data_IF_523923003671
#
_entry.id   IF_523923003671
#
_cell.length_a   1.000
_cell.length_b   1.000
_cell.length_c   1.000
_cell.angle_alpha   90.00
_cell.angle_beta   90.00
_cell.angle_gamma   90.00
#
_symmetry.space_group_name_H-M   'P 1'
#
loop_
_entity.id
_entity.type
_entity.pdbx_description
1 polymer ?
#
# COMPACT_ATOMS: atom_id res chain seq x y z
N UNK A 1 -0.79 -27.29 11.82
CA UNK A 1 -0.51 -26.99 11.52
C UNK A 1 -0.46 -26.52 11.23
N UNK A 2 -1.13 -25.85 11.26
CA UNK A 2 -0.58 -25.43 11.41
C UNK A 2 -0.59 -24.70 11.08
N UNK A 3 -0.65 -25.73 11.59
CA UNK A 3 -0.54 -24.50 11.67
C UNK A 3 -0.29 -24.48 11.53
N UNK A 4 -0.52 -24.59 11.84
CA UNK A 4 -0.50 -23.09 11.01
C UNK A 4 -0.55 -23.44 10.29
N UNK A 5 0.17 -24.04 11.34
CA UNK A 5 0.21 -23.28 10.11
C UNK A 5 -0.89 -23.01 9.16
N UNK A 6 -1.88 -22.07 9.72
CA UNK A 6 -2.71 -21.71 8.52
C UNK A 6 -2.19 -22.10 7.19
N UNK A 7 -2.77 -22.24 6.08
CA UNK A 7 -2.48 -22.58 5.03
C UNK A 7 -2.35 -21.38 4.66
N UNK A 8 -1.02 -20.95 3.83
CA UNK A 8 -0.65 -19.64 3.19
C UNK A 8 -1.89 -18.78 2.46
N UNK A 9 -2.27 -19.44 1.91
CA UNK A 9 -3.87 -19.22 0.97
C UNK A 9 -4.85 -18.48 1.60
N UNK A 10 -4.85 -18.70 2.90
CA UNK A 10 -5.62 -18.27 3.73
C UNK A 10 -5.35 -16.95 4.49
N UNK A 11 -3.89 -16.99 4.42
CA UNK A 11 -3.33 -15.34 5.41
C UNK A 11 -3.34 -14.52 4.27
N UNK A 12 -3.42 -15.29 2.76
CA UNK A 12 -3.25 -14.27 1.89
C UNK A 12 -5.03 -13.45 1.58
N UNK A 13 -5.33 -14.63 2.05
CA UNK A 13 -7.06 -13.98 1.45
C UNK A 13 -7.36 -12.64 2.97
N UNK A 14 -6.62 -12.82 3.94
CA UNK A 14 -7.01 -11.59 4.77
C UNK A 14 -6.49 -10.75 4.59
N UNK A 15 -5.62 -10.43 3.94
CA UNK A 15 -4.99 -9.18 3.56
C UNK A 15 -5.87 -8.72 2.16
N UNK A 16 -6.91 -8.70 1.97
CA UNK A 16 -8.17 -7.93 1.29
C UNK A 16 -7.62 -8.03 -0.26
N UNK A 17 -7.09 -9.21 -0.40
CA UNK A 17 -6.80 -9.52 -2.08
C UNK A 17 -5.15 -8.93 -2.25
N UNK A 18 -4.83 -8.33 -1.26
CA UNK A 18 -3.19 -7.70 -1.47
C UNK A 18 -2.66 -8.99 -1.49
N UNK A 19 -0.97 -8.85 -2.47
CA UNK A 19 -0.32 -9.93 -2.79
C UNK A 19 0.23 -10.92 -1.36
N UNK A 20 0.34 -9.70 0.01
CA UNK A 20 1.76 -9.89 0.34
C UNK A 20 1.02 -8.91 2.01
N UNK A 21 1.52 -9.04 2.85
CA UNK A 21 0.85 -8.33 4.31
C UNK A 21 1.60 -6.69 4.44
N UNK A 22 3.15 -6.98 3.36
CA UNK A 22 3.53 -5.03 2.96
C UNK A 22 2.62 -4.74 2.14
N UNK A 23 2.08 -5.29 1.08
CA UNK A 23 1.15 -4.33 0.18
C UNK A 23 0.01 -4.03 0.90
N UNK A 24 -0.57 -4.98 1.60
CA UNK A 24 -1.94 -4.56 2.24
C UNK A 24 -1.68 -3.33 3.59
N UNK A 25 -0.32 -3.28 4.60
CA UNK A 25 -0.16 -2.65 4.96
C UNK A 25 -0.19 -1.40 4.53
N UNK A 26 0.85 -1.13 3.44
CA UNK A 26 0.87 -0.13 2.78
C UNK A 26 -0.46 0.64 2.21
N UNK A 27 -1.00 0.40 1.85
CA UNK A 27 -2.49 0.23 0.91
C UNK A 27 -2.71 0.70 2.37
N UNK A 28 -3.52 -0.10 3.32
CA UNK A 28 -3.86 0.64 4.57
C UNK A 28 -3.85 1.97 5.01
N UNK A 29 -2.45 2.37 5.27
CA UNK A 29 -1.77 3.85 5.95
C UNK A 29 -1.86 4.43 4.48
N UNK A 30 -1.41 4.44 3.69
CA UNK A 30 -2.19 5.34 2.84
C UNK A 30 -3.20 5.70 2.53
N UNK A 31 -4.29 5.17 2.82
CA UNK A 31 -5.55 5.51 2.61
C UNK A 31 -6.40 5.92 3.82
N UNK A 32 -5.73 5.43 5.08
CA UNK A 32 -6.25 5.79 6.58
C UNK A 32 -5.47 6.64 7.29
N UNK A 33 -4.21 7.23 7.15
CA UNK A 33 -3.94 8.60 7.07
C UNK A 33 -4.38 9.37 6.36
N UNK A 34 -4.96 10.55 7.31
CA UNK A 34 -5.55 11.62 6.57
C UNK A 34 -5.00 12.49 5.95
N UNK A 35 -3.76 13.18 6.74
CA UNK A 35 -2.28 13.27 5.77
C UNK A 35 -1.98 13.24 4.41
N UNK A 36 -1.62 11.85 4.63
CA UNK A 36 -1.07 10.59 3.59
C UNK A 36 -2.58 10.81 2.30
N UNK A 37 -3.62 10.52 2.83
CA UNK A 37 -4.56 10.61 2.19
C UNK A 37 -5.10 11.64 1.02
N UNK A 38 -4.85 12.91 1.75
CA UNK A 38 -5.13 14.15 1.30
C UNK A 38 -3.95 13.98 -0.20
N UNK A 39 -2.68 14.10 0.60
CA UNK A 39 -1.59 14.08 -0.27
C UNK A 39 -1.27 13.43 -1.88
N UNK A 40 -1.56 12.02 -1.07
CA UNK A 40 -1.87 10.80 -2.54
C UNK A 40 -3.00 11.25 -3.11
N UNK A 41 -4.00 11.71 -3.07
CA UNK A 41 -5.32 12.17 -3.69
C UNK A 41 -4.92 13.02 -4.56
N UNK A 42 -4.31 13.98 -4.23
CA UNK A 42 -4.28 15.56 -4.99
C UNK A 42 -3.10 14.75 -6.22
N UNK A 43 -2.17 14.42 -5.60
CA UNK A 43 -1.36 13.50 -6.88
C UNK A 43 -1.73 13.01 -7.95
N UNK A 44 -3.03 12.16 -7.43
CA UNK A 44 -3.31 11.23 -8.52
C UNK A 44 -4.56 12.04 -9.38
N UNK A 45 -5.15 13.11 -8.69
CA UNK A 45 -5.76 13.80 -9.34
C UNK A 45 -5.11 14.79 -10.67
N UNK A 46 -3.94 15.22 -9.67
CA UNK A 46 -3.61 15.84 -11.15
C UNK A 46 -2.37 15.36 -11.83
N UNK A 47 -1.87 13.91 -11.32
CA UNK A 47 -1.04 13.67 -12.48
C UNK A 47 -1.47 12.07 -12.61
N UNK A 48 -2.53 11.44 -12.22
CA UNK A 48 -2.69 10.36 -12.70
C UNK A 48 -2.37 9.33 -12.18
N UNK A 49 -2.53 7.76 -12.06
CA UNK A 49 -1.91 6.88 -10.93
C UNK A 49 -0.47 6.67 -11.18
N UNK A 50 0.07 6.33 -12.19
CA UNK A 50 1.26 6.36 -12.64
C UNK A 50 2.49 6.97 -12.13
N UNK A 51 2.12 8.40 -12.32
CA UNK A 51 2.80 9.34 -12.46
C UNK A 51 2.80 9.66 -10.87
N UNK A 52 1.41 9.47 -9.59
CA UNK A 52 1.80 9.69 -8.79
C UNK A 52 2.44 8.63 -7.66
N UNK A 53 1.96 7.74 -8.54
CA UNK A 53 3.31 6.39 -7.69
C UNK A 53 4.62 6.71 -7.47
N UNK A 54 4.81 6.91 -8.64
CA UNK A 54 6.61 7.77 -8.77
C UNK A 54 6.69 9.15 -7.62
N UNK A 55 5.88 10.19 -7.91
CA UNK A 55 5.98 10.81 -6.64
C UNK A 55 5.31 10.69 -5.08
N UNK A 56 5.35 9.90 -4.81
CA UNK A 56 5.36 9.32 -3.64
C UNK A 56 6.17 8.83 -3.04
N UNK A 57 6.40 7.51 -4.47
CA UNK A 57 7.95 6.88 -4.12
C UNK A 57 9.32 7.42 -3.49
N UNK A 58 8.81 8.94 -4.61
CA UNK A 58 10.47 9.54 -4.37
C UNK A 58 10.49 10.29 -2.99
N UNK A 59 9.25 10.49 -2.45
CA UNK A 59 9.34 11.35 -1.14
C UNK A 59 9.05 10.60 -0.06
N UNK A 60 8.45 9.38 0.21
CA UNK A 60 8.35 8.44 1.55
C UNK A 60 8.62 6.93 1.04
N UNK A 61 9.80 6.90 -0.28
CA UNK A 61 10.30 5.10 -0.58
C UNK A 61 11.03 4.84 0.52
N UNK A 62 11.00 4.08 0.92
CA UNK A 62 12.18 3.62 1.78
C UNK A 62 11.47 3.58 3.13
N UNK A 63 10.75 4.62 3.57
CA UNK A 63 10.05 4.66 5.06
C UNK A 63 9.51 3.41 5.45
N UNK A 64 9.27 3.40 6.53
CA UNK A 64 8.05 2.17 7.06
C UNK A 64 6.74 3.13 7.72
N UNK A 65 5.75 2.54 7.09
CA UNK A 65 4.22 2.39 8.32
C UNK A 65 4.33 2.45 9.54
N UNK A 66 3.91 2.54 10.47
CA UNK A 66 3.86 2.79 11.63
C UNK A 66 3.82 0.97 12.26
N UNK A 67 3.33 0.13 10.84
CA UNK A 67 3.40 -1.07 11.33
C UNK A 67 4.57 -2.19 11.41
N UNK A 68 5.57 -1.59 10.16
CA UNK A 68 6.72 -1.96 9.74
C UNK A 68 6.89 -1.65 8.35
N UNK A 69 5.78 -2.11 7.53
CA UNK A 69 5.96 -2.41 6.15
C UNK A 69 6.55 -1.08 5.96
N UNK A 70 7.49 -1.50 4.57
CA UNK A 70 8.47 -0.83 3.99
C UNK A 70 7.29 -0.37 2.77
N UNK A 71 7.28 1.24 2.08
CA UNK A 71 6.67 2.10 1.22
C UNK A 71 7.59 1.44 0.35
N UNK A 72 7.64 0.37 -0.63
CA UNK A 72 8.72 0.13 -1.50
C UNK A 72 7.39 0.27 -2.94
N UNK A 73 8.31 0.84 -3.66
CA UNK A 73 7.58 1.10 -5.53
C UNK A 73 6.46 0.11 -5.71
N UNK A 74 6.38 -1.35 -5.88
CA UNK A 74 5.44 -2.03 -6.37
C UNK A 74 4.22 -1.84 -5.36
N UNK A 75 4.57 -2.07 -4.45
CA UNK A 75 3.49 -1.46 -3.21
C UNK A 75 2.81 -0.15 -3.06
N UNK A 76 3.38 0.62 -3.63
CA UNK A 76 2.58 1.73 -3.64
C UNK A 76 1.52 2.21 -4.83
N UNK A 77 2.21 1.72 -5.83
CA UNK A 77 1.86 1.61 -6.77
C UNK A 77 0.32 0.69 -7.12
N UNK A 78 0.47 -0.49 -6.17
CA UNK A 78 -0.81 -1.29 -6.37
C UNK A 78 -1.53 -0.72 -5.29
N UNK A 79 -1.34 -0.05 -4.67
CA UNK A 79 -2.02 0.64 -3.20
C UNK A 79 -2.97 1.82 -4.47
N UNK A 80 -1.98 2.55 -4.95
CA UNK A 80 -3.23 3.34 -6.07
C UNK A 80 -4.03 2.83 -7.10
N UNK A 81 -3.61 1.57 -7.33
CA UNK A 81 -4.34 1.21 -8.46
C UNK A 81 -6.01 1.19 -8.57
N UNK A 82 -6.48 1.45 -7.02
CA UNK A 82 -8.07 1.21 -6.95
C UNK A 82 -8.55 2.52 -6.93
N UNK A 83 -7.58 3.92 -6.97
CA UNK A 83 -7.95 5.15 -6.58
C UNK A 83 -8.39 5.98 -7.54
N UNK A 84 -9.32 6.58 -7.79
CA UNK A 84 -9.57 7.66 -8.84
C UNK A 84 -8.99 9.03 -8.45
#
# INVERSE_FOLDING_TARGET
MHVNVKSKGEMMREYNGHRSWNAWNVSLWLGNDEGLYRWVTGLVREYGKERAALKVFREIGGERTPDGAVYNRTCIRAALTGWE
#
